data_IF_086800837131
#
_entry.id   IF_086800837131
#
_cell.length_a   1.000
_cell.length_b   1.000
_cell.length_c   1.000
_cell.angle_alpha   90.00
_cell.angle_beta   90.00
_cell.angle_gamma   90.00
#
_symmetry.space_group_name_H-M   'P 1'
#
loop_
_entity.id
_entity.type
_entity.pdbx_description
1 polymer ?
#
# COMPACT_ATOMS: atom_id res chain seq x y z
N UNK A 1 18.69 -1.77 25.28
CA UNK A 1 17.55 -2.38 25.75
C UNK A 1 17.93 -3.43 26.84
N UNK A 2 17.65 -2.85 28.24
CA UNK A 2 17.86 -3.48 29.36
C UNK A 2 16.68 -4.87 29.32
N UNK A 3 17.16 -6.05 29.82
CA UNK A 3 16.78 -6.92 30.12
C UNK A 3 15.26 -6.99 31.07
N UNK A 4 15.75 -6.09 32.05
CA UNK A 4 13.89 -5.61 32.79
C UNK A 4 13.20 -4.88 32.07
N UNK A 5 13.29 -4.04 30.99
CA UNK A 5 12.93 -3.67 29.87
C UNK A 5 11.64 -4.38 29.05
N UNK A 6 12.60 -5.36 28.43
CA UNK A 6 11.57 -6.19 28.07
C UNK A 6 10.97 -7.31 28.76
N UNK A 7 11.42 -7.87 30.00
CA UNK A 7 10.33 -8.20 31.00
C UNK A 7 9.20 -7.47 31.03
N UNK A 8 9.27 -6.22 31.27
CA UNK A 8 8.20 -5.31 31.55
C UNK A 8 7.15 -4.90 30.60
N UNK A 9 7.92 -5.46 28.96
CA UNK A 9 6.68 -5.21 28.26
C UNK A 9 6.44 -6.76 27.82
N UNK A 10 6.73 -7.83 28.35
CA UNK A 10 6.04 -9.07 27.96
C UNK A 10 5.01 -9.18 29.39
N UNK A 11 4.97 -8.36 30.15
CA UNK A 11 4.19 -8.42 31.01
C UNK A 11 3.08 -7.60 31.09
N UNK A 12 3.59 -6.78 30.51
CA UNK A 12 2.92 -6.09 29.73
C UNK A 12 1.42 -6.47 28.43
N UNK A 13 2.10 -7.26 27.37
CA UNK A 13 1.44 -7.84 26.80
C UNK A 13 0.27 -9.20 27.47
N UNK A 14 1.01 -9.58 28.84
CA UNK A 14 0.15 -10.75 29.35
C UNK A 14 -1.08 -9.95 30.18
N UNK A 15 -0.58 -9.05 30.50
CA UNK A 15 -2.05 -8.04 31.06
C UNK A 15 -3.44 -7.53 29.73
N UNK A 16 -2.83 -6.96 29.12
CA UNK A 16 -3.46 -6.30 27.77
C UNK A 16 -3.74 -7.68 26.71
N UNK A 17 -3.66 -8.71 26.71
CA UNK A 17 -3.53 -10.19 26.06
C UNK A 17 -3.21 -9.87 24.87
N UNK A 18 -2.41 -9.16 24.85
CA UNK A 18 -1.65 -9.19 23.28
C UNK A 18 -0.87 -9.85 23.03
N UNK A 19 -0.91 -10.59 21.84
CA UNK A 19 0.03 -12.04 21.45
C UNK A 19 0.97 -11.25 20.32
N UNK A 20 1.24 -9.62 19.93
CA UNK A 20 2.29 -9.30 19.33
C UNK A 20 2.95 -7.79 19.66
N UNK A 21 3.69 -7.14 20.24
CA UNK A 21 4.17 -6.34 20.29
C UNK A 21 5.75 -6.14 19.69
N UNK A 22 5.72 -4.99 18.80
CA UNK A 22 6.57 -4.45 18.04
C UNK A 22 7.43 -3.11 18.90
N UNK A 23 8.46 -2.95 19.30
CA UNK A 23 8.97 -1.63 19.71
C UNK A 23 9.89 -1.33 19.25
N UNK A 24 10.11 -0.27 18.63
CA UNK A 24 11.31 0.30 18.01
C UNK A 24 11.62 1.87 18.56
N UNK A 25 13.27 1.51 18.84
CA UNK A 25 13.71 2.87 19.33
C UNK A 25 15.01 2.97 18.37
N UNK A 26 15.52 4.58 18.49
CA UNK A 26 16.24 4.54 17.58
C UNK A 26 17.26 4.07 17.16
N UNK A 27 17.51 3.09 17.74
CA UNK A 27 19.20 2.21 17.37
C UNK A 27 18.78 0.88 17.64
N UNK A 28 17.05 0.28 18.16
CA UNK A 28 17.06 -1.33 18.10
C UNK A 28 15.39 -1.59 18.12
N UNK A 29 15.31 -2.28 17.50
CA UNK A 29 13.90 -2.96 17.20
C UNK A 29 13.71 -4.26 18.07
N UNK A 30 12.71 -4.15 18.80
CA UNK A 30 12.53 -5.45 19.60
C UNK A 30 11.20 -5.95 18.70
N UNK A 31 11.05 -7.31 18.92
CA UNK A 31 9.65 -7.58 18.38
C UNK A 31 9.22 -9.08 19.28
N UNK A 32 8.32 -8.85 20.50
CA UNK A 32 7.77 -9.74 20.94
C UNK A 32 6.75 -10.80 20.45
N UNK A 33 6.85 -11.72 20.27
CA UNK A 33 5.55 -12.98 20.19
C UNK A 33 5.72 -13.91 20.82
N UNK A 34 4.09 -13.71 21.58
CA UNK A 34 3.74 -14.97 22.25
C UNK A 34 2.64 -16.26 21.72
N UNK A 35 3.12 -16.94 21.35
CA UNK A 35 2.06 -18.26 20.95
C UNK A 35 1.20 -18.83 22.35
N UNK A 36 0.28 -18.33 21.99
CA UNK A 36 -0.79 -18.85 23.21
C UNK A 36 -0.60 -20.68 22.78
N UNK A 37 -0.21 -21.26 23.40
CA UNK A 37 -0.12 -22.60 22.87
C UNK A 37 -1.76 -23.28 23.19
N UNK A 38 -2.32 -23.78 22.32
CA UNK A 38 -3.33 -24.14 22.08
C UNK A 38 -2.76 -25.87 22.41
N UNK A 39 -3.20 -26.17 23.18
CA UNK A 39 -2.66 -28.07 23.28
C UNK A 39 -2.35 -28.56 21.81
N UNK A 40 -1.44 -29.00 21.86
CA UNK A 40 -1.30 -29.33 20.20
C UNK A 40 -2.25 -30.70 19.92
N UNK A 41 -3.23 -30.72 19.87
CA UNK A 41 -3.94 -31.78 18.92
C UNK A 41 -3.00 -31.10 17.13
N UNK A 42 -2.03 -32.46 17.14
CA UNK A 42 -1.37 -32.59 16.09
C UNK A 42 -2.65 -33.00 15.10
N UNK A 43 -3.65 -31.94 14.52
CA UNK A 43 -3.70 -32.12 13.16
C UNK A 43 -2.87 -32.17 12.33
N UNK A 44 -2.43 -33.00 11.84
CA UNK A 44 -1.51 -33.38 10.73
C UNK A 44 -2.15 -31.97 9.75
N UNK A 45 -2.03 -30.95 9.21
CA UNK A 45 -2.11 -30.24 8.31
C UNK A 45 -0.93 -30.79 7.29
N UNK A 46 -1.15 -32.04 6.69
CA UNK A 46 -0.93 -32.02 5.21
C UNK A 46 -0.78 -30.72 4.88
N UNK A 47 0.37 -29.97 4.25
CA UNK A 47 0.38 -28.79 4.14
C UNK A 47 -0.09 -28.90 2.95
N UNK A 48 -1.57 -28.60 2.34
CA UNK A 48 -1.97 -28.69 1.10
C UNK A 48 -0.70 -27.50 0.43
N UNK A 49 0.35 -28.20 0.21
CA UNK A 49 1.02 -27.54 -1.31
C UNK A 49 0.41 -26.54 -1.75
N UNK A 50 1.08 -25.26 -1.79
CA UNK A 50 0.52 -24.00 -1.87
C UNK A 50 -0.11 -24.29 -3.43
N UNK A 51 -0.59 -24.43 -3.72
CA UNK A 51 -1.67 -24.90 -5.26
C UNK A 51 -3.20 -23.49 -4.31
N UNK A 52 -2.65 -23.12 -3.62
CA UNK A 52 -3.10 -21.67 -3.56
C UNK A 52 -1.83 -20.51 -3.96
N UNK A 53 -1.59 -20.73 -5.26
CA UNK A 53 -1.70 -19.54 -5.75
C UNK A 53 -2.83 -19.02 -5.63
N UNK A 54 -3.03 -17.83 -4.45
CA UNK A 54 -3.78 -16.82 -4.58
C UNK A 54 -3.70 -17.00 -6.32
N UNK A 55 -4.75 -17.23 -7.04
CA UNK A 55 -4.92 -16.45 -7.68
C UNK A 55 -5.12 -14.85 -7.54
N UNK A 56 -4.17 -14.49 -7.77
CA UNK A 56 -4.39 -13.28 -8.29
C UNK A 56 -5.39 -13.51 -9.70
N UNK A 57 -6.74 -13.38 -9.06
CA UNK A 57 -7.68 -13.75 -10.98
C UNK A 57 -6.74 -12.73 -11.55
N UNK A 58 -6.30 -13.23 -12.35
CA UNK A 58 -5.84 -12.61 -13.61
C UNK A 58 -7.35 -12.30 -14.15
N UNK A 59 -7.65 -11.45 -13.93
CA UNK A 59 -9.04 -10.74 -14.70
C UNK A 59 -7.96 -9.91 -15.89
N UNK A 60 -8.41 -10.54 -17.11
CA UNK A 60 -7.75 -11.01 -18.50
C UNK A 60 -7.47 -9.12 -18.32
N UNK A 61 -5.67 -8.73 -18.31
CA UNK A 61 -5.07 -7.78 -18.11
C UNK A 61 -5.32 -6.74 -19.27
N UNK A 62 -6.89 -6.40 -19.27
CA UNK A 62 -7.20 -5.26 -20.19
C UNK A 62 -7.04 -3.59 -19.62
N UNK A 63 -6.27 -3.76 -18.87
CA UNK A 63 -5.80 -1.85 -18.12
C UNK A 63 -4.49 -2.57 -17.98
N UNK A 64 -4.02 -0.59 -18.31
CA UNK A 64 -2.58 -0.16 -17.92
C UNK A 64 -2.59 0.29 -16.84
N UNK A 65 -1.49 -0.24 -16.22
CA UNK A 65 -1.31 0.80 -14.38
C UNK A 65 -0.12 1.81 -15.06
N UNK A 66 -0.96 2.87 -14.65
CA UNK A 66 0.27 4.49 -14.89
C UNK A 66 0.66 4.09 -12.93
N UNK A 67 1.75 4.43 -13.17
CA UNK A 67 2.59 4.35 -12.40
C UNK A 67 3.32 5.88 -11.73
N UNK A 68 3.39 5.72 -10.56
CA UNK A 68 4.65 7.80 -10.31
C UNK A 68 5.74 7.39 -10.38
N UNK A 69 6.44 7.91 -11.27
CA UNK A 69 7.66 8.07 -12.00
C UNK A 69 8.93 8.60 -10.48
N UNK A 70 8.10 9.10 -9.47
CA UNK A 70 8.87 9.55 -8.83
C UNK A 70 8.83 9.37 -7.23
N UNK A 71 9.15 9.78 -5.98
CA UNK A 71 8.67 10.23 -4.60
C UNK A 71 8.45 11.39 -4.39
N UNK A 72 6.88 11.71 -3.56
CA UNK A 72 6.27 12.74 -3.89
C UNK A 72 5.07 12.96 -2.69
N UNK A 73 4.20 13.90 -2.83
CA UNK A 73 3.16 13.57 -2.73
C UNK A 73 1.59 13.90 -3.84
N UNK A 74 1.16 13.00 -3.39
CA UNK A 74 0.23 12.86 -4.64
C UNK A 74 -1.13 13.83 -5.10
N UNK A 75 -1.63 14.54 -5.67
CA UNK A 75 -2.53 15.78 -5.80
C UNK A 75 -3.21 15.45 -7.20
N UNK A 76 -4.69 15.27 -7.18
CA UNK A 76 -5.59 14.55 -8.19
C UNK A 76 -5.79 15.85 -8.90
N UNK A 77 -5.80 17.13 -8.33
CA UNK A 77 -5.49 18.57 -9.06
C UNK A 77 -4.97 19.73 -9.07
N UNK A 78 -5.04 20.42 -9.91
CA UNK A 78 -3.96 21.58 -9.93
C UNK A 78 -3.95 22.48 -8.74
N UNK A 79 -5.18 22.40 -7.87
CA UNK A 79 -5.21 23.02 -6.54
C UNK A 79 -6.10 22.52 -5.73
N UNK A 80 -6.31 22.53 -4.31
CA UNK A 80 -7.19 22.47 -3.32
C UNK A 80 -8.55 22.44 -3.72
N UNK A 81 -9.03 23.76 -4.35
CA UNK A 81 -10.65 23.79 -4.45
C UNK A 81 -10.52 23.31 -5.89
N UNK A 82 -9.86 22.88 -6.84
CA UNK A 82 -10.04 22.63 -8.16
C UNK A 82 -10.78 21.39 -8.52
N UNK A 83 -11.28 20.58 -9.28
CA UNK A 83 -12.10 19.89 -9.57
C UNK A 83 -10.67 18.91 -10.29
N UNK A 84 -10.45 17.92 -9.75
CA UNK A 84 -9.54 16.89 -10.29
C UNK A 84 -9.45 16.92 -11.82
N UNK A 85 -8.43 16.48 -12.40
CA UNK A 85 -8.11 16.23 -13.96
C UNK A 85 -8.80 15.33 -14.44
N UNK A 86 -9.43 13.75 -13.88
CA UNK A 86 -10.12 12.38 -13.82
C UNK A 86 -10.48 12.31 -12.97
N UNK A 87 -11.77 11.36 -13.78
CA UNK A 87 -12.40 11.13 -12.18
C UNK A 87 -12.64 8.95 -12.70
N UNK A 88 -13.02 8.37 -12.16
CA UNK A 88 -13.66 6.98 -12.64
C UNK A 88 -14.67 6.75 -13.70
N UNK A 89 -14.53 6.52 -14.54
CA UNK A 89 -15.05 6.18 -16.00
C UNK A 89 -14.88 7.61 -16.80
N UNK A 90 -13.96 8.52 -16.59
CA UNK A 90 -13.26 9.62 -17.56
C UNK A 90 -12.49 8.70 -18.50
N UNK A 91 -12.81 8.65 -19.77
CA UNK A 91 -12.35 8.65 -21.33
C UNK A 91 -10.76 9.60 -21.23
N UNK A 92 -9.66 9.01 -21.00
CA UNK A 92 -8.21 9.79 -21.11
C UNK A 92 -7.56 9.76 -22.36
N UNK A 93 -6.81 10.77 -23.19
CA UNK A 93 -5.86 10.26 -24.19
C UNK A 93 -4.67 10.19 -24.03
N UNK A 94 -3.74 9.69 -24.57
CA UNK A 94 -2.02 9.52 -23.87
C UNK A 94 -1.64 11.01 -24.67
N UNK A 95 -1.15 11.03 -23.28
CA UNK A 95 -0.51 13.34 -23.09
C UNK A 95 -1.19 13.89 -22.13
N UNK A 96 -2.52 13.19 -21.66
CA UNK A 96 -3.57 14.00 -21.16
C UNK A 96 -3.20 14.13 -19.85
N UNK A 97 -3.01 14.49 -18.93
CA UNK A 97 -2.64 14.79 -17.44
C UNK A 97 -3.51 14.06 -16.72
N UNK A 98 -3.22 13.74 -15.98
CA UNK A 98 -4.10 12.98 -14.84
C UNK A 98 -3.65 12.87 -13.48
N UNK A 99 -2.63 13.37 -12.98
CA UNK A 99 -2.62 13.98 -11.71
C UNK A 99 -1.35 14.98 -11.74
N UNK A 100 -0.79 15.12 -10.34
CA UNK A 100 0.16 16.26 -9.87
C UNK A 100 0.56 15.25 -8.77
N UNK A 101 2.35 15.04 -9.01
CA UNK A 101 3.02 14.49 -7.99
C UNK A 101 4.09 15.78 -7.30
N UNK A 102 3.76 16.11 -6.33
CA UNK A 102 4.77 17.15 -5.86
C UNK A 102 6.05 16.38 -4.94
N UNK A 103 7.36 16.68 -5.81
CA UNK A 103 8.47 16.35 -5.21
C UNK A 103 9.49 17.56 -5.06
N UNK A 104 10.32 17.32 -4.19
CA UNK A 104 11.26 18.70 -3.64
C UNK A 104 11.02 20.16 -4.38
N UNK A 105 9.32 20.51 -3.75
CA UNK A 105 8.97 21.51 -4.35
C UNK A 105 8.49 22.33 -5.60
N UNK A 106 8.35 21.05 -6.47
CA UNK A 106 8.06 20.52 -7.63
C UNK A 106 6.77 20.40 -8.26
N UNK A 107 5.80 20.68 -8.54
CA UNK A 107 5.22 20.18 -9.52
C UNK A 107 5.07 19.68 -10.62
N UNK A 108 5.23 18.04 -10.33
CA UNK A 108 4.80 17.19 -11.82
C UNK A 108 4.15 16.52 -12.52
N UNK A 109 3.58 16.85 -13.48
CA UNK A 109 2.26 15.91 -14.03
C UNK A 109 2.89 15.05 -14.74
N UNK A 110 2.07 14.45 -13.91
CA UNK A 110 1.46 12.72 -14.68
C UNK A 110 0.88 12.61 -15.78
N UNK A 111 1.17 12.15 -16.94
CA UNK A 111 -0.01 11.80 -18.04
C UNK A 111 -0.40 10.00 -18.47
N UNK A 112 -1.19 10.15 -19.09
CA UNK A 112 -1.56 8.92 -19.78
C UNK A 112 -0.76 8.61 -20.67
N UNK A 113 -0.31 7.31 -20.36
CA UNK A 113 0.39 6.56 -21.43
C UNK A 113 -0.20 6.26 -22.58
N UNK A 114 -1.12 5.66 -22.94
CA UNK A 114 -2.15 5.37 -23.75
C UNK A 114 -3.71 5.64 -23.77
N UNK A 115 -4.71 5.98 -24.58
CA UNK A 115 -5.73 6.13 -24.53
C UNK A 115 -6.49 4.76 -23.83
N UNK A 116 -7.91 5.41 -23.20
CA UNK A 116 -8.72 4.16 -22.15
C UNK A 116 -9.54 5.27 -21.48
N UNK A 117 -10.03 4.81 -20.35
CA UNK A 117 -10.48 4.84 -19.40
C UNK A 117 -10.76 4.58 -18.42
N UNK A 118 -10.70 5.88 -17.47
CA UNK A 118 -10.15 5.18 -15.28
C UNK A 118 -11.26 4.37 -14.99
N UNK A 119 -10.67 3.11 -14.72
CA UNK A 119 -11.52 2.05 -14.21
C UNK A 119 -10.94 2.11 -12.27
N UNK A 120 -10.07 2.76 -12.43
CA UNK A 120 -9.42 2.83 -10.20
C UNK A 120 -8.76 3.91 -10.19
N UNK A 121 -8.87 4.82 -9.17
CA UNK A 121 -8.04 5.78 -8.88
C UNK A 121 -7.44 5.27 -7.41
N UNK A 122 -6.06 4.52 -7.59
CA UNK A 122 -5.64 3.41 -6.46
C UNK A 122 -4.78 4.34 -5.21
N UNK A 123 -5.05 5.72 -5.54
CA UNK A 123 -4.15 6.70 -4.24
C UNK A 123 -5.23 7.74 -3.95
N UNK A 124 -5.29 8.32 -2.78
CA UNK A 124 -6.06 9.28 -2.58
C UNK A 124 -5.10 10.81 -2.07
N UNK A 125 -6.23 12.07 -2.42
CA UNK A 125 -5.29 13.32 -2.08
C UNK A 125 -4.65 13.41 -1.06
N UNK A 126 -3.57 14.04 -1.01
CA UNK A 126 -2.46 14.55 -0.03
C UNK A 126 -1.33 12.67 0.13
N UNK A 127 -1.52 12.19 -0.53
CA UNK A 127 -0.98 10.66 0.27
C UNK A 127 0.49 10.65 -0.32
N UNK A 128 1.42 10.38 0.33
CA UNK A 128 3.06 10.24 -0.11
C UNK A 128 2.86 9.08 -0.77
N UNK A 129 3.34 8.93 -2.07
CA UNK A 129 3.95 8.00 -3.00
C UNK A 129 4.98 8.17 -3.65
N UNK A 130 5.94 6.35 -3.94
CA UNK A 130 6.96 6.54 -3.97
C UNK A 130 7.37 6.14 -5.42
N UNK A 131 8.28 5.62 -5.99
CA UNK A 131 8.49 5.52 -7.06
C UNK A 131 8.27 4.00 -7.73
N UNK A 132 7.30 3.71 -8.60
CA UNK A 132 5.99 2.78 -8.48
C UNK A 132 4.88 2.35 -8.26
N UNK A 133 4.68 3.15 -7.09
CA UNK A 133 3.57 2.83 -6.62
C UNK A 133 2.18 3.35 -7.69
N UNK A 134 1.36 2.48 -7.80
CA UNK A 134 0.23 2.18 -8.68
C UNK A 134 -0.89 3.63 -8.36
N UNK A 135 -1.29 4.37 -9.37
CA UNK A 135 -1.69 5.79 -9.36
C UNK A 135 -2.94 5.67 -9.95
N UNK A 136 -2.83 4.94 -11.26
CA UNK A 136 -4.23 5.04 -11.60
C UNK A 136 -4.07 3.50 -12.34
N UNK A 137 -5.61 2.67 -12.79
CA UNK A 137 -5.85 2.24 -13.35
C UNK A 137 -6.96 2.23 -14.98
N UNK A 138 -6.33 2.58 -16.22
CA UNK A 138 -6.48 2.65 -16.93
C UNK A 138 -7.33 1.38 -18.08
N UNK A 139 -8.50 0.86 -18.36
CA UNK A 139 -8.74 -0.13 -19.38
C UNK A 139 -9.12 0.38 -20.58
N UNK A 140 -8.62 -0.60 -21.73
CA UNK A 140 -8.43 -0.09 -23.05
C UNK A 140 -9.97 -0.26 -23.43
#
# INVERSE_FOLDING_TARGET
MKETDIRKYAELMKELGLTGLEITEENSKVRLERSVGAPAKETVYSVPEPAGTTQVTSEPKDYISVRSPIVGVFYPAPAENAAPYVSIGDSVTKGQTLCIVEAMKMMNEITAEEDGIISEICVTNGQVVEYGTELFRVRR
#
